data_IF_397020784285
#
_entry.id   IF_397020784285
#
_cell.length_a   1.000
_cell.length_b   1.000
_cell.length_c   1.000
_cell.angle_alpha   90.00
_cell.angle_beta   90.00
_cell.angle_gamma   90.00
#
_symmetry.space_group_name_H-M   'P 1'
#
loop_
_entity.id
_entity.type
_entity.pdbx_description
1 polymer ?
#
# COMPACT_ATOMS: atom_id res chain seq x y z
N UNK A 1 -28.64 -63.25 -10.00
CA UNK A 1 -27.71 -62.28 -9.64
C UNK A 1 -27.38 -60.95 -10.14
N UNK A 2 -28.17 -60.09 -10.12
CA UNK A 2 -28.29 -58.43 -10.57
C UNK A 2 -27.77 -57.75 -9.98
N UNK A 3 -26.44 -57.02 -11.01
CA UNK A 3 -25.72 -56.17 -10.65
C UNK A 3 -26.16 -54.99 -11.43
N UNK A 4 -26.18 -54.01 -9.79
CA UNK A 4 -26.07 -52.93 -9.92
C UNK A 4 -24.99 -52.14 -10.26
N UNK A 5 -24.85 -51.44 -11.53
CA UNK A 5 -23.92 -50.49 -11.65
C UNK A 5 -23.81 -49.46 -11.25
N UNK A 6 -22.83 -49.04 -10.32
CA UNK A 6 -23.01 -47.32 -9.28
C UNK A 6 -22.26 -46.67 -10.41
N UNK A 7 -23.18 -45.32 -11.38
CA UNK A 7 -22.30 -44.56 -11.86
C UNK A 7 -21.99 -43.27 -10.91
N UNK A 8 -20.89 -43.04 -10.90
CA UNK A 8 -19.85 -42.31 -10.44
C UNK A 8 -19.96 -40.81 -11.05
N UNK A 9 -20.94 -39.96 -11.12
CA UNK A 9 -20.70 -38.50 -11.87
C UNK A 9 -19.74 -37.67 -10.86
N UNK A 10 -18.84 -37.54 -11.51
CA UNK A 10 -17.44 -36.99 -11.14
C UNK A 10 -17.68 -35.20 -11.62
N UNK A 11 -17.76 -34.53 -10.92
CA UNK A 11 -18.46 -33.10 -10.91
C UNK A 11 -16.59 -32.51 -10.87
N UNK A 12 -16.13 -32.07 -11.98
CA UNK A 12 -14.93 -31.77 -11.70
C UNK A 12 -15.41 -29.47 -11.70
N UNK A 13 -15.40 -29.30 -10.80
CA UNK A 13 -15.40 -28.04 -11.03
C UNK A 13 -14.05 -27.23 -11.43
N UNK A 14 -14.31 -27.12 -12.81
CA UNK A 14 -12.98 -26.01 -13.35
C UNK A 14 -12.76 -25.21 -12.85
N UNK A 15 -11.48 -24.52 -11.82
CA UNK A 15 -11.53 -23.51 -11.31
C UNK A 15 -11.45 -22.08 -12.49
N UNK A 16 -12.30 -21.47 -12.66
CA UNK A 16 -12.75 -20.16 -13.41
C UNK A 16 -10.84 -19.67 -13.12
N UNK A 17 -9.92 -19.70 -14.59
CA UNK A 17 -8.96 -18.85 -14.15
C UNK A 17 -9.16 -17.23 -14.16
N UNK A 18 -8.41 -16.62 -12.68
CA UNK A 18 -8.40 -16.00 -12.09
C UNK A 18 -8.08 -14.51 -13.19
N UNK A 19 -9.13 -13.49 -13.11
CA UNK A 19 -9.53 -12.66 -14.58
C UNK A 19 -8.41 -11.48 -13.93
N UNK A 20 -7.09 -11.10 -14.85
CA UNK A 20 -6.19 -10.41 -14.60
C UNK A 20 -6.93 -8.89 -13.35
N UNK A 21 -6.26 -8.77 -12.25
CA UNK A 21 -6.40 -7.23 -12.06
C UNK A 21 -5.84 -6.17 -12.76
N UNK A 22 -6.21 -4.78 -13.67
CA UNK A 22 -5.45 -4.25 -14.18
C UNK A 22 -5.51 -3.27 -13.72
N UNK A 23 -4.39 -3.33 -12.88
CA UNK A 23 -4.12 -2.12 -11.83
C UNK A 23 -2.79 -1.12 -12.44
N UNK A 24 -3.15 -0.15 -12.17
CA UNK A 24 -2.12 1.01 -12.20
C UNK A 24 -1.35 1.54 -11.32
N UNK A 25 0.10 1.61 -11.77
CA UNK A 25 0.76 2.38 -10.29
C UNK A 25 -0.04 3.92 -10.06
N UNK A 26 0.07 3.34 -8.58
CA UNK A 26 -0.31 4.99 -7.98
C UNK A 26 0.86 6.10 -7.81
N UNK A 27 1.73 6.17 -8.56
CA UNK A 27 2.97 7.31 -8.61
C UNK A 27 3.48 7.17 -10.14
N UNK A 28 4.59 8.46 -10.16
CA UNK A 28 5.34 8.10 -11.63
C UNK A 28 6.36 7.32 -11.25
N UNK A 29 6.66 7.04 -10.25
CA UNK A 29 7.88 6.22 -9.42
C UNK A 29 8.07 4.61 -10.46
N UNK A 30 8.72 4.23 -11.78
CA UNK A 30 8.52 3.00 -11.80
C UNK A 30 10.19 2.45 -11.81
N UNK A 31 10.86 2.32 -10.99
CA UNK A 31 12.00 1.48 -10.62
C UNK A 31 11.68 0.34 -10.17
N UNK A 32 10.77 -0.12 -10.06
CA UNK A 32 9.79 -1.78 -9.54
C UNK A 32 10.42 -2.03 -11.25
N UNK A 33 9.89 -1.94 -11.84
CA UNK A 33 9.84 -2.24 -13.47
C UNK A 33 11.36 -2.63 -14.14
N UNK A 34 12.19 -1.40 -13.52
CA UNK A 34 13.78 -1.42 -13.99
C UNK A 34 14.52 -2.77 -13.31
N UNK A 35 14.08 -2.86 -12.40
CA UNK A 35 14.78 -4.01 -11.47
C UNK A 35 15.63 -3.13 -10.24
N UNK A 36 15.20 -1.99 -9.76
CA UNK A 36 15.76 -1.06 -8.70
C UNK A 36 14.93 -0.94 -7.86
N UNK A 37 14.61 -1.92 -6.83
CA UNK A 37 13.00 -1.60 -5.97
C UNK A 37 14.09 -1.19 -4.60
N UNK A 38 15.64 -0.35 -4.78
CA UNK A 38 15.84 0.40 -4.15
C UNK A 38 15.71 1.47 -4.08
N UNK A 39 15.23 1.89 -5.73
CA UNK A 39 14.75 3.53 -5.58
C UNK A 39 13.65 3.18 -5.72
N UNK A 40 12.35 2.06 -5.94
CA UNK A 40 11.54 2.32 -5.42
C UNK A 40 10.94 2.53 -4.07
N UNK A 41 11.42 1.70 -3.59
CA UNK A 41 10.91 1.62 -1.97
C UNK A 41 11.44 2.26 -0.84
N UNK A 42 10.50 3.58 -0.13
CA UNK A 42 10.99 4.37 0.73
C UNK A 42 11.96 3.09 2.14
N UNK A 43 13.24 3.77 2.43
CA UNK A 43 13.90 2.73 3.60
C UNK A 43 12.90 3.57 5.09
N UNK A 44 13.66 2.58 5.74
CA UNK A 44 12.86 3.60 7.37
C UNK A 44 14.31 2.56 8.14
N UNK A 45 14.06 4.52 9.13
CA UNK A 45 15.54 3.72 9.96
C UNK A 45 15.53 2.97 11.05
N UNK A 46 16.06 1.72 11.10
CA UNK A 46 16.62 0.86 12.01
C UNK A 46 17.76 0.93 13.11
N UNK A 47 17.95 0.68 14.53
CA UNK A 47 18.75 0.66 15.60
C UNK A 47 19.00 -0.19 15.83
N UNK A 48 19.97 -0.97 15.53
CA UNK A 48 20.18 -2.54 16.14
C UNK A 48 21.52 -3.12 16.48
N UNK A 49 21.76 -3.31 17.78
CA UNK A 49 23.13 -3.47 18.53
C UNK A 49 23.72 -2.14 18.26
N UNK A 50 23.72 -0.61 18.26
CA UNK A 50 24.09 0.04 18.43
C UNK A 50 24.04 0.91 17.07
N UNK A 51 24.13 -0.15 16.28
CA UNK A 51 23.96 0.42 14.47
C UNK A 51 22.99 1.04 13.86
N UNK A 52 23.35 1.69 12.89
CA UNK A 52 21.38 2.77 12.72
C UNK A 52 21.87 2.48 11.02
N UNK A 53 20.81 1.59 10.52
CA UNK A 53 20.59 1.42 9.09
C UNK A 53 19.08 2.04 8.47
N UNK A 54 19.14 1.95 6.93
CA UNK A 54 18.10 2.53 6.45
C UNK A 54 17.75 1.72 5.22
N UNK A 55 17.24 0.28 5.82
CA UNK A 55 17.08 -0.40 4.87
C UNK A 55 15.61 -0.18 4.18
N UNK A 56 15.80 -0.88 2.63
CA UNK A 56 14.65 0.04 1.87
C UNK A 56 13.89 -1.47 1.45
N UNK A 57 14.24 -2.59 2.17
CA UNK A 57 13.10 -3.54 2.39
C UNK A 57 12.55 -3.49 3.43
N UNK A 58 12.52 -2.33 4.62
CA UNK A 58 11.21 -2.36 4.86
C UNK A 58 10.00 -1.43 4.44
N UNK A 59 9.92 -0.93 3.55
CA UNK A 59 9.31 -0.55 2.44
C UNK A 59 8.04 -1.53 1.88
N UNK A 60 8.64 -2.75 2.15
CA UNK A 60 8.01 -3.26 0.91
C UNK A 60 6.50 -3.68 1.98
N UNK A 61 5.55 -4.48 1.66
CA UNK A 61 4.93 -5.69 2.12
C UNK A 61 5.45 -6.57 3.02
N UNK A 62 4.70 -6.88 4.29
CA UNK A 62 5.19 -8.01 5.12
C UNK A 62 6.42 -7.56 5.78
N UNK A 63 7.06 -6.01 5.36
CA UNK A 63 8.63 -6.01 6.09
C UNK A 63 8.00 -6.72 7.46
N UNK A 64 8.58 -6.81 8.84
CA UNK A 64 8.48 -6.88 10.58
C UNK A 64 9.41 -5.49 11.04
N UNK A 65 8.12 -4.67 11.40
CA UNK A 65 9.23 -3.10 11.66
C UNK A 65 8.69 -2.85 13.06
N UNK A 66 8.23 -3.22 13.40
CA UNK A 66 8.10 -2.84 15.62
C UNK A 66 8.32 -3.93 16.09
N UNK A 67 9.57 -3.57 16.45
CA UNK A 67 10.73 -4.25 17.64
C UNK A 67 10.35 -3.36 19.01
N UNK A 68 9.59 -4.41 19.91
CA UNK A 68 9.18 -4.16 20.85
C UNK A 68 10.53 -5.19 22.43
N UNK A 69 10.92 -4.67 23.20
CA UNK A 69 11.42 -5.04 24.49
C UNK A 69 10.24 -5.93 25.24
N UNK A 70 10.16 -7.22 25.67
CA UNK A 70 9.81 -7.70 26.31
C UNK A 70 9.91 -7.58 27.85
N UNK A 71 9.55 -7.81 28.70
CA UNK A 71 10.15 -7.88 30.48
C UNK A 71 11.21 -8.79 30.59
N UNK A 72 11.40 -9.72 30.02
CA UNK A 72 12.93 -10.77 30.09
C UNK A 72 13.99 -10.09 28.88
N UNK A 73 13.97 -8.55 28.60
CA UNK A 73 15.11 -7.87 27.70
C UNK A 73 14.84 -8.99 26.72
N UNK A 74 14.24 -9.59 26.04
CA UNK A 74 13.67 -10.14 24.66
C UNK A 74 13.53 -9.13 23.93
N UNK A 75 13.42 -9.18 22.17
CA UNK A 75 13.10 -8.37 21.51
C UNK A 75 12.10 -9.24 20.94
N UNK A 76 11.11 -8.62 20.11
CA UNK A 76 9.41 -9.23 19.66
C UNK A 76 9.22 -8.49 18.55
N UNK A 77 9.36 -8.81 17.68
CA UNK A 77 8.24 -8.31 16.12
C UNK A 77 6.69 -8.33 16.66
N UNK A 78 5.94 -7.04 16.43
CA UNK A 78 5.12 -7.17 16.98
C UNK A 78 3.92 -6.63 15.57
N UNK A 79 4.54 -6.13 14.39
CA UNK A 79 3.54 -5.96 13.61
C UNK A 79 4.17 -5.98 12.49
N UNK A 80 3.58 -6.33 11.22
CA UNK A 80 4.01 -6.07 9.56
C UNK A 80 3.27 -4.79 9.12
N UNK A 81 4.33 -4.51 7.71
CA UNK A 81 3.99 -3.66 7.07
C UNK A 81 2.98 -3.94 6.10
N UNK A 82 1.91 -2.62 6.38
CA UNK A 82 0.74 -3.63 5.90
C UNK A 82 0.46 -2.86 4.17
N UNK A 83 1.72 -2.24 3.69
CA UNK A 83 1.37 -1.49 2.53
C UNK A 83 2.76 -1.70 2.09
N UNK A 84 2.74 -0.69 1.29
CA UNK A 84 4.37 -0.33 0.41
C UNK A 84 4.27 1.34 0.26
N UNK A 85 5.71 1.47 1.07
CA UNK A 85 6.12 2.88 1.25
C UNK A 85 7.04 3.35 -0.25
N UNK A 86 6.60 3.92 -1.08
CA UNK A 86 7.03 4.35 -2.09
C UNK A 86 7.85 5.71 -2.18
N UNK A 87 9.05 5.60 -2.78
CA UNK A 87 9.75 7.06 -2.81
C UNK A 87 9.20 8.19 -3.67
N UNK A 88 8.90 9.16 -3.67
CA UNK A 88 9.02 9.96 -4.40
C UNK A 88 9.75 10.00 -5.64
N UNK A 89 9.50 10.36 -6.76
CA UNK A 89 10.62 11.02 -8.23
C UNK A 89 11.10 12.34 -8.18
N UNK A 90 9.97 13.28 -7.39
CA UNK A 90 9.68 14.86 -7.64
C UNK A 90 10.00 15.16 -5.91
N UNK A 91 10.86 16.46 -5.67
CA UNK A 91 10.75 17.02 -4.64
C UNK A 91 11.15 18.72 -4.58
N UNK A 92 10.39 19.74 -3.89
CA UNK A 92 11.22 20.91 -4.02
C UNK A 92 11.95 21.02 -3.09
N UNK A 93 12.39 22.67 -2.78
CA UNK A 93 13.91 23.20 -2.54
C UNK A 93 13.76 22.43 -0.84
N UNK A 94 12.89 22.93 -0.32
CA UNK A 94 12.76 22.14 0.84
C UNK A 94 12.74 20.62 1.35
N UNK A 95 13.02 19.59 0.46
CA UNK A 95 12.72 18.28 0.18
C UNK A 95 11.35 17.79 0.28
N UNK A 96 10.41 18.60 0.88
CA UNK A 96 8.99 17.65 0.15
C UNK A 96 8.94 17.31 -1.07
N UNK A 97 7.65 15.96 -1.01
CA UNK A 97 7.53 15.21 -2.34
C UNK A 97 6.47 15.87 -2.90
N UNK A 98 6.79 15.79 -4.42
CA UNK A 98 6.04 16.85 -5.51
C UNK A 98 4.71 15.62 -6.18
N UNK A 99 5.24 14.51 -5.95
CA UNK A 99 4.70 13.31 -6.53
C UNK A 99 2.58 13.40 -6.35
N UNK A 100 2.17 13.15 -7.48
CA UNK A 100 0.83 13.14 -7.57
C UNK A 100 0.53 11.50 -6.86
N UNK A 101 0.11 11.16 -6.25
CA UNK A 101 -0.97 9.82 -5.71
C UNK A 101 -2.27 9.52 -6.26
N UNK A 102 -2.13 8.32 -7.51
CA UNK A 102 -2.92 7.83 -8.30
C UNK A 102 -3.76 6.64 -8.12
N UNK A 103 -4.89 6.73 -8.19
CA UNK A 103 -5.90 5.58 -7.84
C UNK A 103 -5.30 4.12 -8.83
N UNK A 104 -5.26 3.05 -8.11
CA UNK A 104 -5.09 2.10 -9.08
C UNK A 104 -5.98 1.58 -9.83
N UNK A 105 -6.94 1.61 -9.82
CA UNK A 105 -7.61 1.05 -10.68
C UNK A 105 -9.06 2.05 -10.48
N UNK A 106 -10.00 1.71 -11.67
CA UNK A 106 -11.68 2.51 -11.56
C UNK A 106 -12.08 2.24 -10.41
N UNK A 107 -12.90 2.90 -9.46
CA UNK A 107 -13.81 3.17 -7.61
C UNK A 107 -14.20 3.68 -7.45
N UNK A 108 -14.81 4.30 -6.63
CA UNK A 108 -15.10 5.39 -5.70
C UNK A 108 -14.74 5.80 -4.69
N UNK A 109 -14.64 6.81 -4.21
CA UNK A 109 -13.72 7.45 -3.12
C UNK A 109 -15.01 7.22 -1.63
N UNK A 110 -14.82 6.31 -1.01
CA UNK A 110 -15.48 5.97 0.01
C UNK A 110 -15.47 6.51 1.31
N UNK A 111 -13.97 6.80 1.60
CA UNK A 111 -13.51 7.62 2.84
C UNK A 111 -12.38 8.47 2.64
N UNK A 112 -13.02 9.85 2.82
CA UNK A 112 -11.59 10.71 2.79
C UNK A 112 -11.06 11.36 4.85
N UNK A 113 -9.94 11.25 5.19
CA UNK A 113 -9.64 11.69 6.28
C UNK A 113 -8.42 12.85 6.05
N UNK A 114 -8.93 14.38 6.33
CA UNK A 114 -7.92 15.83 6.05
C UNK A 114 -7.18 15.74 7.32
N UNK A 115 -7.52 15.61 8.54
CA UNK A 115 -7.03 15.47 9.52
C UNK A 115 -5.68 14.91 10.00
N UNK A 116 -4.27 15.58 9.13
CA UNK A 116 -3.19 15.33 9.69
C UNK A 116 -2.82 14.23 11.16
N UNK A 117 -3.75 14.43 12.29
CA UNK A 117 -3.20 13.93 13.43
C UNK A 117 -4.26 12.69 13.64
N UNK A 118 -4.99 12.86 12.93
CA UNK A 118 -6.32 11.56 13.51
C UNK A 118 -5.96 10.36 13.45
N UNK A 119 -5.32 9.99 13.06
CA UNK A 119 -4.42 8.47 13.14
C UNK A 119 -3.13 8.22 12.49
N UNK A 120 -2.23 6.92 12.63
CA UNK A 120 -1.18 6.77 12.06
C UNK A 120 -0.89 6.98 10.57
N UNK A 121 -1.83 7.26 9.45
CA UNK A 121 -2.14 7.35 8.62
C UNK A 121 -1.78 8.59 8.04
N UNK A 122 -2.30 9.67 8.91
CA UNK A 122 -2.25 10.93 8.82
C UNK A 122 -3.41 11.46 7.97
N UNK A 123 -3.28 11.75 6.90
CA UNK A 123 -4.02 12.40 5.78
C UNK A 123 -4.06 11.47 4.85
N UNK A 124 -5.58 10.93 4.46
CA UNK A 124 -5.35 10.26 3.81
C UNK A 124 -6.53 9.42 3.02
N UNK A 125 -6.87 8.79 1.99
CA UNK A 125 -8.06 8.80 0.98
C UNK A 125 -8.41 6.82 0.65
N UNK A 126 -9.68 6.31 1.13
CA UNK A 126 -10.11 5.06 0.55
C UNK A 126 -11.15 4.84 -0.72
N UNK A 127 -11.00 4.06 -1.44
CA UNK A 127 -11.16 3.87 -2.27
C UNK A 127 -11.90 2.40 -2.17
N UNK A 128 -13.17 2.37 -2.69
CA UNK A 128 -13.72 1.17 -3.26
C UNK A 128 -14.17 0.54 -4.82
N UNK A 129 -13.31 -0.70 -4.86
CA UNK A 129 -13.15 -0.87 -6.20
C UNK A 129 -14.24 -2.15 -6.01
N UNK A 130 -14.21 -2.44 -7.98
CA UNK A 130 -15.27 -3.62 -8.19
C UNK A 130 -14.29 -4.36 -9.17
N UNK A 131 -13.19 -5.45 -9.64
CA UNK A 131 -12.83 -5.93 -10.67
C UNK A 131 -13.69 -7.40 -10.88
N UNK A 132 -14.73 -7.44 -10.63
CA UNK A 132 -15.88 -8.82 -11.05
C UNK A 132 -15.22 -9.82 -9.83
N UNK A 133 -14.61 -9.62 -8.94
CA UNK A 133 -14.34 -10.83 -7.79
C UNK A 133 -15.40 -10.22 -6.39
N UNK A 134 -15.89 -9.02 -6.80
CA UNK A 134 -16.45 -8.32 -5.60
C UNK A 134 -15.63 -7.31 -5.26
N UNK A 135 -15.99 -6.64 -3.91
CA UNK A 135 -15.35 -5.30 -3.78
C UNK A 135 -13.95 -5.37 -3.04
N UNK A 136 -13.05 -4.74 -3.38
CA UNK A 136 -11.69 -4.58 -2.64
C UNK A 136 -11.66 -2.86 -2.80
N UNK A 137 -10.89 -3.10 -1.70
CA UNK A 137 -10.10 -1.52 -0.84
C UNK A 137 -9.07 -1.21 -1.13
N UNK A 138 -8.81 -0.16 -1.04
CA UNK A 138 -7.54 0.64 -1.51
C UNK A 138 -7.22 2.08 -0.66
N UNK A 139 -6.25 2.35 -0.03
CA UNK A 139 -5.80 2.93 1.03
C UNK A 139 -4.37 3.58 0.43
N UNK A 140 -4.43 5.31 0.39
CA UNK A 140 -3.24 5.67 0.13
C UNK A 140 -3.26 6.85 1.35
N UNK A 141 -1.92 6.38 2.16
CA UNK A 141 -1.87 7.27 3.62
C UNK A 141 -0.66 8.20 3.01
N UNK A 142 -0.43 9.02 4.35
CA UNK A 142 0.43 10.15 4.32
C UNK A 142 0.33 10.95 3.47
N UNK A 143 -0.67 11.46 2.56
CA UNK A 143 -0.52 12.50 2.17
C UNK A 143 -0.67 13.94 2.62
N UNK A 144 0.01 14.67 1.61
CA UNK A 144 0.00 16.14 1.99
C UNK A 144 -1.56 17.21 1.62
N UNK A 145 -1.99 16.45 0.85
CA UNK A 145 -3.28 17.45 0.26
C UNK A 145 -4.34 15.90 -0.43
N UNK A 146 -5.60 15.93 -0.07
CA UNK A 146 -6.61 15.49 -0.59
C UNK A 146 -6.96 16.18 -1.89
N UNK A 147 -6.98 15.85 -2.80
CA UNK A 147 -7.91 16.37 -4.53
C UNK A 147 -9.22 16.03 -4.78
N UNK A 148 -9.41 14.76 -3.79
CA UNK A 148 -11.07 14.18 -4.47
C UNK A 148 -12.15 14.54 -2.86
N UNK A 149 -13.33 14.09 -2.83
CA UNK A 149 -14.27 14.61 -2.33
C UNK A 149 -15.06 12.77 -2.19
N UNK A 150 -15.37 12.40 -1.42
CA UNK A 150 -15.95 11.20 -0.55
C UNK A 150 -17.54 11.44 -1.67
N UNK A 151 -17.96 9.83 -2.38
CA UNK A 151 -18.54 9.75 -3.55
C UNK A 151 -18.16 10.07 -4.77
N UNK A 152 -17.11 10.75 -4.60
CA UNK A 152 -16.49 10.67 -6.27
C UNK A 152 -16.07 9.62 -6.86
N UNK A 153 -16.32 9.48 -8.38
CA UNK A 153 -16.31 8.38 -9.15
C UNK A 153 -14.53 8.63 -9.75
N UNK A 154 -13.66 7.66 -10.02
CA UNK A 154 -12.12 7.81 -10.15
C UNK A 154 -12.25 6.78 -11.25
N UNK A 155 -11.33 7.29 -12.37
CA UNK A 155 -10.66 6.25 -13.72
C UNK A 155 -9.26 5.28 -13.27
N UNK A 156 -8.84 4.82 -13.05
CA UNK A 156 -7.77 4.14 -13.01
C UNK A 156 -6.46 5.10 -13.28
N UNK A 157 -5.19 5.61 -12.67
CA UNK A 157 -4.89 6.56 -13.05
C UNK A 157 -4.79 8.00 -12.91
N UNK A 158 -6.47 8.39 -12.36
CA UNK A 158 -6.68 9.75 -11.51
C UNK A 158 -5.95 10.19 -10.60
N UNK A 159 -6.04 11.25 -10.42
CA UNK A 159 -5.33 11.80 -9.51
C UNK A 159 -6.03 11.69 -8.18
N UNK A 160 -5.63 11.06 -6.64
CA UNK A 160 -6.38 11.89 -5.82
C UNK A 160 -5.92 12.46 -4.53
N UNK A 161 -4.91 12.77 -4.89
CA UNK A 161 -4.07 13.38 -3.77
C UNK A 161 -2.58 14.02 -4.44
N UNK A 162 -1.78 14.59 -3.57
CA UNK A 162 -0.28 14.74 -3.55
C UNK A 162 0.64 14.10 -2.24
N UNK A 163 1.43 13.09 -2.71
CA UNK A 163 2.10 12.81 -1.77
C UNK A 163 3.06 13.49 -0.72
N UNK A 164 3.20 12.85 0.40
CA UNK A 164 2.87 13.51 1.98
C UNK A 164 4.06 12.92 2.68
N UNK A 165 4.39 13.39 3.96
CA UNK A 165 4.74 12.98 5.14
C UNK A 165 3.89 13.15 6.24
N UNK A 166 2.32 12.99 6.30
CA UNK A 166 1.49 13.41 7.17
C UNK A 166 1.59 11.88 8.02
N UNK A 167 1.05 12.10 9.37
CA UNK A 167 1.31 11.26 10.25
C UNK A 167 2.21 10.84 11.37
N UNK A 168 2.13 9.80 12.07
CA UNK A 168 2.93 9.85 13.42
C UNK A 168 4.46 8.97 12.61
N UNK A 169 5.32 9.85 13.09
CA UNK A 169 6.41 9.69 12.96
C UNK A 169 7.50 9.74 11.80
N UNK A 170 6.75 10.44 11.30
CA UNK A 170 6.93 11.12 9.22
C UNK A 170 7.91 12.11 9.72
N UNK A 171 8.36 12.69 8.43
CA UNK A 171 9.73 13.67 8.32
C UNK A 171 9.10 14.27 6.60
N UNK A 172 9.47 15.08 6.33
CA UNK A 172 10.22 15.27 4.61
C UNK A 172 10.82 14.54 3.61
N UNK A 173 11.98 14.14 4.28
CA UNK A 173 13.45 13.44 4.18
C UNK A 173 12.06 12.01 4.02
N UNK A 174 11.42 11.54 4.34
CA UNK A 174 10.67 10.46 4.72
C UNK A 174 9.20 10.29 3.23
N UNK A 175 8.99 11.49 3.15
CA UNK A 175 7.63 11.44 1.91
C UNK A 175 7.70 9.80 1.24
N UNK A 176 6.76 9.64 1.74
CA UNK A 176 6.29 8.02 0.90
C UNK A 176 4.16 8.29 0.74
#
# INVERSE_FOLDING_TARGET
MKFLATLALSLSLAAADPLPLNLSLPTDNTAIFDGKPEDFYMWVPRTFEGVTSRPWTAGQYGFVRTLRKTKDDGIVATQFHEGLDIKPVKRDSSNAALDEVRTIGNGIVVHTSPNRGASNYGIYVVMEHDFGYGKIYSLYAHLAKITVEKGQSLASGDTLGIMGYTGRGLNRERSH
#
